data_IF_097645009945
#
_entry.id   IF_097645009945
#
_cell.length_a   1.000
_cell.length_b   1.000
_cell.length_c   1.000
_cell.angle_alpha   90.00
_cell.angle_beta   90.00
_cell.angle_gamma   90.00
#
_symmetry.space_group_name_H-M   'P 1'
#
loop_
_entity.id
_entity.type
_entity.pdbx_description
1 polymer ?
#
# COMPACT_ATOMS: atom_id res chain seq x y z
N UNK A 1 -0.99 5.27 2.86
CA UNK A 1 0.26 4.59 3.23
C UNK A 1 0.34 3.51 2.72
N UNK A 2 1.66 2.64 2.63
CA UNK A 2 1.19 1.44 1.67
C UNK A 2 2.26 0.62 2.65
N UNK A 3 1.92 -0.60 2.68
CA UNK A 3 2.92 -1.59 3.83
C UNK A 3 3.53 -1.94 2.53
N UNK A 4 4.57 -2.79 2.58
CA UNK A 4 5.62 -3.34 1.22
C UNK A 4 5.66 -1.97 -0.01
N UNK A 5 6.28 -1.09 0.58
CA UNK A 5 5.69 0.38 0.15
C UNK A 5 7.21 0.17 -1.02
N UNK A 6 8.49 -0.46 -0.40
CA UNK A 6 9.57 -0.53 -1.39
C UNK A 6 9.57 -1.38 -2.32
N UNK A 7 8.12 -2.23 -2.18
CA UNK A 7 7.92 -3.04 -3.73
C UNK A 7 8.08 -3.04 -4.63
N UNK A 8 7.71 -3.74 -5.52
CA UNK A 8 7.73 -3.73 -7.16
C UNK A 8 6.68 -2.42 -7.51
N UNK A 9 5.02 -3.20 -7.05
CA UNK A 9 4.23 -2.31 -6.66
C UNK A 9 4.03 -0.51 -6.21
N UNK A 10 4.91 -0.71 -4.88
CA UNK A 10 4.88 0.13 -4.13
C UNK A 10 5.63 1.37 -4.55
N UNK A 11 6.91 1.17 -4.94
CA UNK A 11 7.72 1.80 -5.94
C UNK A 11 7.43 2.45 -7.54
N UNK A 12 6.70 1.08 -8.31
CA UNK A 12 6.08 1.74 -9.65
C UNK A 12 4.66 2.61 -9.57
N UNK A 13 3.82 2.68 -8.35
CA UNK A 13 2.69 3.23 -8.30
C UNK A 13 3.13 4.55 -7.71
N UNK A 14 3.96 4.56 -7.18
CA UNK A 14 5.07 5.94 -6.51
C UNK A 14 5.45 6.95 -7.38
N UNK A 15 6.36 6.23 -8.46
CA UNK A 15 7.17 6.83 -9.50
C UNK A 15 6.14 6.83 -10.51
N UNK A 16 4.88 6.16 -10.92
CA UNK A 16 4.14 6.36 -12.02
C UNK A 16 3.23 7.70 -11.74
N UNK A 17 2.57 7.93 -10.42
CA UNK A 17 2.08 9.20 -9.92
C UNK A 17 2.74 10.27 -9.72
N UNK A 18 4.29 10.04 -9.48
CA UNK A 18 4.84 11.58 -10.17
C UNK A 18 5.26 11.80 -11.23
N UNK A 19 5.59 10.35 -11.69
CA UNK A 19 5.75 10.76 -13.32
C UNK A 19 4.90 11.42 -14.09
N UNK A 20 3.34 11.14 -13.89
CA UNK A 20 2.10 11.97 -14.18
C UNK A 20 1.98 13.27 -14.05
N UNK A 21 1.77 13.65 -12.71
CA UNK A 21 1.64 14.83 -11.56
C UNK A 21 3.21 15.84 -12.59
N UNK A 22 4.26 15.20 -12.71
CA UNK A 22 5.23 16.30 -13.05
C UNK A 22 5.27 16.18 -14.93
N UNK A 23 4.67 15.55 -15.34
CA UNK A 23 3.96 15.37 -16.99
C UNK A 23 5.44 14.91 -17.61
N UNK A 24 5.98 14.13 -17.07
CA UNK A 24 7.20 13.47 -17.62
C UNK A 24 6.96 12.68 -19.16
N UNK A 25 7.61 13.03 -19.73
CA UNK A 25 8.03 11.68 -21.33
C UNK A 25 9.42 11.18 -21.11
N UNK A 26 9.52 10.23 -21.53
CA UNK A 26 11.16 9.63 -21.51
C UNK A 26 10.91 8.67 -22.85
N UNK A 27 11.82 8.63 -23.76
CA UNK A 27 12.16 8.12 -24.98
C UNK A 27 12.29 6.49 -24.78
N UNK A 28 11.72 6.15 -25.25
CA UNK A 28 11.73 4.05 -25.55
C UNK A 28 12.61 4.15 -26.88
N UNK A 29 12.70 2.78 -27.26
CA UNK A 29 13.45 2.43 -28.50
C UNK A 29 12.37 2.74 -29.74
N UNK A 30 11.31 2.96 -29.47
CA UNK A 30 10.06 3.27 -30.57
C UNK A 30 9.90 4.44 -30.27
N UNK A 31 9.65 5.47 -29.88
CA UNK A 31 8.93 6.50 -29.29
C UNK A 31 9.03 7.04 -28.09
N UNK A 32 9.02 8.62 -28.06
CA UNK A 32 8.57 9.11 -27.06
C UNK A 32 7.25 8.55 -26.27
N UNK A 33 7.18 8.40 -24.85
CA UNK A 33 6.27 8.08 -24.10
C UNK A 33 5.62 9.03 -23.11
N UNK A 34 4.53 9.37 -23.13
CA UNK A 34 3.84 10.53 -22.09
C UNK A 34 3.59 9.73 -20.94
N UNK A 35 3.98 10.00 -19.66
CA UNK A 35 3.17 9.41 -18.66
C UNK A 35 1.71 9.86 -18.70
N UNK A 36 1.01 8.74 -17.86
CA UNK A 36 -0.19 8.21 -18.11
C UNK A 36 -1.26 7.46 -17.09
N UNK A 37 -2.40 6.87 -17.04
CA UNK A 37 -2.70 6.17 -16.05
C UNK A 37 -4.04 5.05 -16.80
N UNK A 38 -3.28 4.48 -17.57
CA UNK A 38 -3.60 3.53 -18.83
C UNK A 38 -3.75 2.16 -17.34
N UNK A 39 -4.85 1.55 -17.60
CA UNK A 39 -5.12 0.13 -16.99
C UNK A 39 -5.66 0.67 -15.45
N UNK A 40 -6.45 1.76 -15.49
CA UNK A 40 -6.60 2.35 -14.50
C UNK A 40 -8.35 2.39 -14.77
N UNK A 41 -9.27 1.47 -14.31
CA UNK A 41 -10.41 2.12 -14.30
C UNK A 41 -10.87 3.37 -14.15
N UNK A 42 -10.92 3.80 -12.76
CA UNK A 42 -11.10 5.29 -12.13
C UNK A 42 -10.46 6.04 -13.47
N UNK A 43 -10.18 5.98 -13.99
CA UNK A 43 -8.66 7.35 -15.08
C UNK A 43 -8.77 6.99 -16.46
N UNK A 44 -9.32 6.19 -16.80
CA UNK A 44 -9.03 5.51 -17.95
C UNK A 44 -10.37 4.81 -18.59
N UNK A 45 -10.96 4.66 -18.01
CA UNK A 45 -12.55 3.72 -18.73
C UNK A 45 -13.88 5.16 -18.47
N UNK A 46 -14.89 4.36 -19.82
CA UNK A 46 -15.85 5.25 -20.03
C UNK A 46 -16.76 4.85 -19.26
N UNK A 47 -18.15 5.43 -18.99
CA UNK A 47 -19.33 4.37 -18.49
C UNK A 47 -20.33 4.81 -19.39
N UNK A 48 -21.18 4.08 -19.79
CA UNK A 48 -22.82 4.70 -20.94
C UNK A 48 -23.37 5.43 -19.76
N UNK A 49 -23.50 6.63 -20.12
CA UNK A 49 -24.79 6.96 -19.18
C UNK A 49 -26.22 7.69 -19.87
N UNK A 50 -26.42 7.27 -21.40
CA UNK A 50 -27.97 7.38 -22.20
C UNK A 50 -27.34 7.01 -23.56
N UNK A 51 -28.18 7.47 -24.36
CA UNK A 51 -28.32 7.49 -25.97
C UNK A 51 -28.82 9.14 -26.06
N UNK A 52 -28.43 9.41 -27.11
CA UNK A 52 -29.21 10.59 -28.16
C UNK A 52 -29.11 10.27 -29.32
N UNK A 53 -29.81 10.91 -30.11
CA UNK A 53 -30.73 10.59 -31.74
C UNK A 53 -30.07 9.11 -32.09
N UNK A 54 -30.36 7.86 -30.71
CA UNK A 54 -29.51 6.66 -31.23
C UNK A 54 -28.51 6.30 -31.38
N UNK A 55 -27.72 6.99 -30.94
CA UNK A 55 -26.20 7.06 -30.47
C UNK A 55 -26.18 6.57 -28.99
N UNK A 56 -24.81 5.88 -28.48
CA UNK A 56 -24.56 5.31 -27.39
C UNK A 56 -24.13 6.76 -26.39
N UNK A 57 -24.20 7.61 -25.49
CA UNK A 57 -22.95 8.62 -24.64
C UNK A 57 -22.47 7.56 -23.45
N UNK A 58 -21.14 7.90 -23.71
CA UNK A 58 -20.52 7.51 -22.61
C UNK A 58 -19.32 8.64 -21.93
N UNK A 59 -19.61 8.55 -20.81
CA UNK A 59 -18.53 9.54 -20.31
C UNK A 59 -17.36 9.35 -19.08
N UNK A 60 -16.43 9.85 -19.23
CA UNK A 60 -15.23 9.03 -18.13
C UNK A 60 -15.70 9.08 -17.01
N UNK A 61 -15.27 8.05 -16.35
CA UNK A 61 -15.55 7.05 -14.97
C UNK A 61 -15.16 8.26 -13.97
N UNK A 62 -14.46 8.73 -13.85
CA UNK A 62 -13.73 9.82 -13.18
C UNK A 62 -14.91 11.39 -13.31
N UNK A 63 -15.52 11.41 -13.93
CA UNK A 63 -16.43 12.40 -14.69
C UNK A 63 -18.48 12.53 -13.85
N UNK A 64 -18.78 10.97 -12.95
CA UNK A 64 -19.67 11.01 -12.69
C UNK A 64 -19.71 11.70 -11.95
N UNK A 65 -18.66 11.77 -10.90
CA UNK A 65 -19.22 12.10 -9.47
C UNK A 65 -17.70 12.98 -9.36
N UNK A 66 -17.75 13.86 -8.05
CA UNK A 66 -16.49 14.24 -7.53
C UNK A 66 -15.48 13.35 -6.71
N UNK A 67 -14.04 12.87 -7.72
CA UNK A 67 -13.19 11.79 -7.39
C UNK A 67 -11.76 12.65 -6.71
N UNK A 68 -11.20 11.76 -5.80
CA UNK A 68 -9.89 12.44 -5.69
C UNK A 68 -8.59 12.01 -6.77
N UNK A 69 -8.11 13.01 -7.85
CA UNK A 69 -7.15 12.76 -8.55
C UNK A 69 -5.98 12.11 -7.95
N UNK A 70 -5.23 11.69 -9.01
CA UNK A 70 -4.24 10.82 -8.11
C UNK A 70 -3.17 11.41 -7.68
N UNK A 71 -3.15 12.20 -8.91
CA UNK A 71 -1.60 13.60 -8.73
C UNK A 71 -1.70 14.20 -7.18
N UNK A 72 -2.57 13.75 -6.58
CA UNK A 72 -2.76 14.88 -5.32
C UNK A 72 -2.62 13.77 -4.31
N UNK A 73 -2.49 12.66 -4.65
CA UNK A 73 -1.88 11.52 -3.14
C UNK A 73 -0.66 11.74 -2.75
N UNK A 74 -0.51 11.70 -1.35
CA UNK A 74 0.35 11.66 -0.96
C UNK A 74 1.06 10.47 -0.52
N UNK A 75 1.90 9.92 -1.12
CA UNK A 75 2.48 8.15 -0.60
C UNK A 75 3.53 8.49 0.48
N UNK A 76 3.71 7.56 1.64
CA UNK A 76 3.96 7.14 2.87
C UNK A 76 4.00 5.75 2.66
N UNK A 77 4.67 4.93 3.81
CA UNK A 77 4.18 3.35 4.61
C UNK A 77 5.64 2.87 4.90
N UNK A 78 5.60 1.27 5.01
CA UNK A 78 6.19 0.53 5.57
C UNK A 78 7.02 -0.23 4.55
N UNK A 79 7.94 -0.82 4.73
CA UNK A 79 8.81 -1.95 4.03
C UNK A 79 9.81 -2.59 5.41
N UNK A 80 10.24 -3.56 5.39
CA UNK A 80 11.30 -4.30 6.11
C UNK A 80 12.27 -3.79 5.62
N UNK A 81 12.20 -3.51 4.37
CA UNK A 81 13.78 -3.27 3.84
C UNK A 81 14.18 -1.51 3.88
N UNK A 82 15.01 -0.92 4.30
CA UNK A 82 15.46 0.32 4.58
C UNK A 82 15.60 1.09 3.14
N UNK A 83 15.70 0.42 1.83
CA UNK A 83 15.85 0.75 0.39
C UNK A 83 15.10 1.92 0.04
N UNK A 84 15.06 3.09 -0.08
CA UNK A 84 15.25 4.15 -0.70
C UNK A 84 14.10 4.18 -2.11
N UNK A 85 12.92 4.88 -2.17
CA UNK A 85 12.44 4.45 -3.75
C UNK A 85 12.62 4.66 -4.65
N UNK A 86 13.75 5.24 -4.78
CA UNK A 86 14.34 5.26 -6.30
C UNK A 86 15.36 3.95 -6.38
N UNK A 87 15.93 3.19 -5.83
CA UNK A 87 17.22 2.04 -5.42
C UNK A 87 15.62 0.67 -5.69
N UNK A 88 14.68 0.80 -4.67
CA UNK A 88 13.86 0.08 -5.01
C UNK A 88 12.90 -0.19 -6.53
N UNK A 89 12.93 1.50 -6.76
CA UNK A 89 12.68 1.46 -8.39
C UNK A 89 13.49 0.32 -9.70
N UNK A 90 14.39 0.60 -9.27
CA UNK A 90 15.72 0.24 -9.85
C UNK A 90 15.52 -1.23 -9.53
N UNK A 91 15.89 -1.78 -8.27
CA UNK A 91 15.79 -2.96 -8.19
C UNK A 91 14.74 -3.90 -8.91
N UNK A 92 13.26 -3.60 -8.73
CA UNK A 92 12.03 -3.96 -9.03
C UNK A 92 12.12 -3.96 -10.96
N UNK A 93 12.84 -3.66 -11.41
CA UNK A 93 13.30 -3.39 -13.25
C UNK A 93 11.84 -3.18 -13.94
N UNK A 94 10.83 -2.59 -13.29
CA UNK A 94 9.41 -2.49 -14.04
C UNK A 94 9.45 -0.86 -14.78
N UNK A 95 9.86 -0.02 -14.72
CA UNK A 95 10.02 1.31 -15.12
C UNK A 95 11.02 1.18 -15.84
N UNK A 96 11.15 2.12 -17.53
CA UNK A 96 11.67 2.46 -18.18
C UNK A 96 13.17 3.10 -17.47
N UNK A 97 14.09 2.51 -18.11
CA UNK A 97 15.66 2.84 -17.26
C UNK A 97 15.94 4.67 -17.75
N UNK A 98 15.25 5.23 -19.02
CA UNK A 98 15.05 6.57 -18.69
C UNK A 98 14.54 7.62 -17.52
N UNK A 99 13.26 7.24 -17.49
CA UNK A 99 11.75 7.09 -16.44
C UNK A 99 12.66 6.93 -15.40
N UNK A 100 13.24 6.28 -15.08
CA UNK A 100 13.98 5.91 -13.61
C UNK A 100 14.96 6.80 -13.30
N UNK A 101 15.86 7.39 -14.17
CA UNK A 101 16.55 8.35 -14.38
C UNK A 101 16.07 9.95 -13.61
N UNK A 102 14.76 9.93 -14.71
CA UNK A 102 14.00 11.37 -14.41
C UNK A 102 13.42 10.76 -13.01
N UNK A 103 12.84 10.27 -12.62
CA UNK A 103 12.44 9.75 -11.24
C UNK A 103 13.17 9.52 -10.00
N UNK A 104 14.17 9.73 -10.43
CA UNK A 104 15.59 9.69 -9.32
C UNK A 104 15.55 10.38 -8.27
N UNK A 105 15.57 11.87 -9.04
CA UNK A 105 15.66 13.19 -7.81
C UNK A 105 14.18 13.30 -7.22
N UNK A 106 13.29 12.70 -7.14
CA UNK A 106 12.03 13.06 -6.61
C UNK A 106 11.69 11.70 -5.25
N UNK A 107 12.67 10.36 -5.96
CA UNK A 107 11.94 9.62 -5.03
C UNK A 107 13.73 9.12 -4.42
N UNK A 108 14.29 9.13 -4.23
CA UNK A 108 16.09 9.18 -3.68
C UNK A 108 15.76 9.57 -2.34
N UNK A 109 14.98 10.44 -1.86
CA UNK A 109 14.87 10.76 -0.71
C UNK A 109 13.55 10.11 0.12
N UNK A 110 12.57 9.41 -0.51
CA UNK A 110 11.43 8.54 -0.04
C UNK A 110 11.98 7.57 0.56
N UNK A 111 11.81 7.11 1.88
CA UNK A 111 13.00 6.09 2.81
C UNK A 111 11.64 5.42 3.19
N UNK A 112 10.87 4.23 2.97
CA UNK A 112 10.17 3.34 4.17
C UNK A 112 10.42 3.23 5.38
N UNK A 113 9.07 3.54 6.18
CA UNK A 113 9.26 3.87 7.92
C UNK A 113 9.22 1.96 8.10
N UNK A 114 10.08 1.66 9.18
CA UNK A 114 10.22 0.19 9.89
C UNK A 114 9.21 -0.73 9.63
N UNK A 115 9.07 -1.50 9.00
CA UNK A 115 8.09 -2.67 8.88
C UNK A 115 7.86 -3.90 10.35
N UNK A 116 6.90 -4.53 9.98
CA UNK A 116 6.49 -5.56 11.10
C UNK A 116 6.74 -6.92 10.19
N UNK A 117 8.12 -7.44 10.93
CA UNK A 117 8.39 -8.73 10.36
C UNK A 117 8.43 -10.09 10.98
N UNK A 118 7.56 -11.03 10.59
CA UNK A 118 7.87 -12.01 11.04
C UNK A 118 7.68 -13.28 10.10
N UNK A 119 9.10 -14.31 10.28
CA UNK A 119 9.98 -15.20 9.31
C UNK A 119 8.54 -16.25 9.01
N UNK A 120 7.59 -16.45 10.17
CA UNK A 120 6.77 -17.72 9.96
C UNK A 120 5.92 -17.03 9.63
N UNK A 121 5.01 -16.12 8.86
CA UNK A 121 4.31 -15.90 8.11
C UNK A 121 4.99 -15.46 6.83
N UNK A 122 5.77 -15.38 6.12
CA UNK A 122 6.03 -15.26 4.80
C UNK A 122 7.82 -16.41 4.50
N UNK A 123 7.90 -16.53 3.44
CA UNK A 123 9.12 -17.41 3.17
C UNK A 123 10.72 -16.66 3.13
N UNK A 124 10.90 -17.97 4.01
CA UNK A 124 12.31 -17.87 4.96
C UNK A 124 13.92 -16.95 3.88
N UNK A 125 13.32 -17.28 2.91
CA UNK A 125 14.12 -16.53 1.78
C UNK A 125 14.63 -14.89 2.00
N UNK A 126 12.97 -14.46 2.41
CA UNK A 126 12.83 -12.83 2.90
C UNK A 126 13.85 -12.46 3.88
N UNK A 127 14.52 -12.78 5.21
CA UNK A 127 14.91 -12.62 6.36
C UNK A 127 16.24 -11.82 5.82
N UNK A 128 17.03 -12.33 4.74
CA UNK A 128 18.29 -11.13 4.31
C UNK A 128 17.76 -9.65 3.90
N UNK A 129 16.61 -9.37 3.59
CA UNK A 129 15.97 -8.56 3.00
C UNK A 129 15.62 -7.81 4.63
N UNK A 130 15.30 -8.09 5.50
CA UNK A 130 14.61 -7.54 6.83
C UNK A 130 15.32 -7.02 7.53
N UNK A 131 16.06 -5.72 7.37
CA UNK A 131 17.06 -4.92 7.80
C UNK A 131 16.21 -3.20 8.87
N UNK A 132 14.94 -3.53 8.59
CA UNK A 132 13.88 -2.32 8.70
C UNK A 132 13.03 -2.55 9.61
N UNK A 133 12.80 -3.00 10.91
CA UNK A 133 11.86 -3.75 11.34
C UNK A 133 11.60 -3.26 12.05
N UNK A 134 9.91 -3.01 12.86
CA UNK A 134 9.74 -2.62 14.20
C UNK A 134 9.73 -4.06 15.40
N UNK A 135 10.44 -3.53 16.32
CA UNK A 135 10.77 -4.83 17.66
C UNK A 135 10.02 -4.64 18.95
N UNK A 136 9.73 -5.25 19.54
CA UNK A 136 8.50 -5.55 20.58
C UNK A 136 7.49 -6.30 20.48
N UNK A 137 7.07 -6.58 21.52
CA UNK A 137 5.77 -7.41 21.62
C UNK A 137 4.74 -6.70 20.05
N UNK A 138 3.88 -7.94 19.81
CA UNK A 138 2.57 -7.67 19.02
C UNK A 138 1.59 -6.54 19.34
N UNK A 139 1.14 -6.22 20.61
CA UNK A 139 1.02 -4.62 21.35
C UNK A 139 1.99 -3.80 20.69
N UNK A 140 3.05 -3.47 21.00
CA UNK A 140 3.59 -2.37 21.04
C UNK A 140 4.27 -1.67 19.52
N UNK A 141 3.82 -3.01 18.52
CA UNK A 141 4.28 -3.10 17.00
C UNK A 141 3.14 -2.10 16.86
N UNK A 142 1.42 -2.98 16.97
CA UNK A 142 0.26 -1.85 16.50
C UNK A 142 0.30 -0.45 17.14
N UNK A 143 0.84 -0.34 18.38
CA UNK A 143 0.88 1.34 18.61
C UNK A 143 1.73 2.16 17.67
N UNK A 144 2.80 1.62 17.55
CA UNK A 144 3.93 1.97 16.92
C UNK A 144 3.17 1.98 15.18
N UNK A 145 2.63 1.16 14.75
CA UNK A 145 1.91 1.63 13.26
C UNK A 145 0.54 2.70 13.70
N UNK A 146 0.02 2.73 14.54
CA UNK A 146 -1.24 3.57 15.14
C UNK A 146 0.17 5.23 15.05
N UNK A 147 1.12 5.12 16.08
CA UNK A 147 1.52 6.47 15.75
C UNK A 147 2.20 7.16 14.43
N UNK A 148 2.56 5.87 13.60
CA UNK A 148 3.42 6.23 12.13
C UNK A 148 1.85 7.10 11.57
N UNK A 149 0.98 6.18 11.36
CA UNK A 149 -0.26 6.59 11.24
C UNK A 149 -0.63 8.33 11.23
N UNK A 150 -0.25 8.99 12.67
CA UNK A 150 -0.64 9.76 13.18
C UNK A 150 0.01 10.96 12.80
N UNK A 151 1.50 10.72 13.08
CA UNK A 151 2.46 11.22 12.41
C UNK A 151 2.56 12.23 10.96
N UNK A 152 2.00 10.51 10.34
CA UNK A 152 2.15 10.89 8.50
C UNK A 152 1.13 12.63 8.81
N UNK A 153 0.21 11.53 8.98
CA UNK A 153 -1.29 12.62 8.60
C UNK A 153 -0.77 14.35 9.19
N UNK A 154 -0.60 14.67 10.33
CA UNK A 154 0.19 15.41 10.68
C UNK A 154 1.13 16.06 9.79
N UNK A 155 1.85 15.40 9.51
CA UNK A 155 3.17 16.34 8.85
C UNK A 155 2.73 16.40 7.42
N UNK A 156 2.35 15.75 6.67
CA UNK A 156 1.65 15.98 5.11
C UNK A 156 0.37 16.86 5.32
N UNK A 157 -0.12 17.02 6.33
CA UNK A 157 -1.22 18.19 6.68
C UNK A 157 -2.10 17.08 5.35
N UNK A 158 -2.81 16.03 5.27
CA UNK A 158 -3.67 15.10 5.10
C UNK A 158 -5.05 15.14 5.84
N UNK A 159 -5.93 15.52 5.55
CA UNK A 159 -7.21 14.78 6.16
C UNK A 159 -7.38 13.38 6.14
N UNK A 160 -7.23 12.83 4.97
CA UNK A 160 -7.67 11.40 4.93
C UNK A 160 -6.46 10.56 4.54
N UNK A 161 -6.44 9.39 5.50
CA UNK A 161 -5.35 8.35 5.24
C UNK A 161 -6.22 7.03 4.82
N UNK A 162 -5.74 6.24 4.09
CA UNK A 162 -6.58 4.84 3.72
C UNK A 162 -4.95 4.18 3.60
N UNK A 163 -4.70 3.04 4.40
CA UNK A 163 -3.70 1.79 4.44
C UNK A 163 -4.29 1.09 3.38
N UNK A 164 -2.76 0.55 2.50
CA UNK A 164 -2.98 -0.59 1.80
C UNK A 164 -2.03 -1.62 1.97
N UNK A 165 -2.35 -2.63 2.14
CA UNK A 165 -1.24 -3.92 2.03
C UNK A 165 -0.86 -4.41 0.55
N UNK A 166 0.66 -4.20 0.09
CA UNK A 166 0.87 -4.78 -0.74
C UNK A 166 2.41 -4.92 -0.74
N UNK A 167 3.00 -5.55 0.33
CA UNK A 167 4.05 -6.82 0.63
C UNK A 167 3.99 -8.01 -0.03
N UNK A 168 4.27 -8.83 0.56
CA UNK A 168 5.18 -10.46 0.67
C UNK A 168 3.66 -11.05 0.96
N UNK A 169 3.12 -12.18 -0.14
CA UNK A 169 1.98 -13.02 0.68
C UNK A 169 2.07 -13.27 1.49
N UNK A 170 1.40 -13.64 3.10
CA UNK A 170 1.74 -14.42 3.77
C UNK A 170 1.23 -15.47 3.64
N UNK A 171 1.63 -16.49 4.52
CA UNK A 171 0.74 -18.06 5.01
C UNK A 171 -0.88 -17.66 5.32
N UNK A 172 -2.16 -18.66 5.21
CA UNK A 172 -3.22 -18.32 6.09
C UNK A 172 -2.71 -17.89 7.68
N UNK A 173 -3.71 -17.12 8.42
CA UNK A 173 -3.74 -17.66 9.73
C UNK A 173 -4.74 -18.91 10.25
N UNK A 174 -4.48 -19.62 10.83
CA UNK A 174 -5.18 -20.79 11.44
C UNK A 174 -6.74 -19.89 12.57
N UNK A 175 -8.17 -20.21 11.73
CA UNK A 175 -9.07 -19.76 12.63
C UNK A 175 -9.09 -20.19 13.75
N UNK A 176 -9.42 -20.07 15.15
CA UNK A 176 -9.65 -21.15 15.96
C UNK A 176 -10.23 -19.73 17.42
N UNK A 177 -11.39 -21.04 17.93
CA UNK A 177 -12.18 -20.02 18.87
C UNK A 177 -11.51 -20.05 19.91
N UNK A 178 -11.47 -18.74 20.93
CA UNK A 178 -10.83 -18.05 21.74
C UNK A 178 -9.54 -17.99 21.36
N UNK A 179 -9.35 -17.78 20.17
CA UNK A 179 -8.07 -16.97 19.52
C UNK A 179 -8.33 -15.44 18.99
N UNK A 180 -9.30 -15.89 17.82
CA UNK A 180 -9.13 -14.50 16.32
C UNK A 180 -10.54 -14.75 15.76
N UNK A 181 -11.52 -15.69 16.54
CA UNK A 181 -13.04 -15.95 16.25
C UNK A 181 -14.03 -15.01 16.88
N UNK A 182 -13.63 -13.88 17.38
CA UNK A 182 -14.18 -12.78 18.00
C UNK A 182 -13.53 -11.39 18.17
N UNK A 183 -13.72 -10.20 18.32
CA UNK A 183 -12.94 -9.19 18.83
C UNK A 183 -12.23 -9.42 19.67
N UNK A 184 -13.31 -9.69 20.68
CA UNK A 184 -12.52 -9.69 22.21
C UNK A 184 -11.42 -10.40 22.34
N UNK A 185 -11.57 -11.77 22.06
CA UNK A 185 -10.49 -13.07 21.43
C UNK A 185 -9.34 -12.47 21.19
N UNK A 186 -9.41 -11.46 19.81
CA UNK A 186 -8.00 -11.22 18.71
C UNK A 186 -7.63 -10.59 19.24
N UNK A 187 -8.25 -9.22 20.07
CA UNK A 187 -7.72 -8.36 21.26
C UNK A 187 -7.00 -9.01 22.17
N UNK A 188 -7.96 -9.91 23.04
CA UNK A 188 -7.00 -10.69 24.45
C UNK A 188 -5.83 -11.34 23.96
N UNK A 189 -5.84 -12.11 22.33
CA UNK A 189 -4.53 -12.65 21.74
C UNK A 189 -3.25 -11.53 21.79
N UNK A 190 -3.55 -10.72 21.17
CA UNK A 190 -2.69 -9.33 20.99
C UNK A 190 -1.94 -8.77 22.40
N UNK A 191 -2.90 -9.12 23.62
CA UNK A 191 -2.26 -9.13 24.88
C UNK A 191 -1.26 -9.91 25.28
N UNK A 192 -1.87 -11.25 24.93
CA UNK A 192 -0.92 -12.54 25.42
C UNK A 192 0.26 -12.50 24.70
N UNK A 193 0.65 -12.00 23.00
CA UNK A 193 1.65 -12.07 22.26
C UNK A 193 1.38 -13.36 21.24
N UNK A 194 -0.04 -13.58 21.17
CA UNK A 194 -0.26 -14.69 20.85
C UNK A 194 0.53 -14.86 18.99
N UNK A 195 1.19 -16.48 19.16
CA UNK A 195 2.00 -16.77 17.96
C UNK A 195 0.90 -16.36 16.29
N UNK A 196 -0.29 -17.21 16.35
CA UNK A 196 -0.91 -17.12 15.42
C UNK A 196 -1.85 -16.24 14.60
N UNK A 197 -1.05 -14.63 15.48
CA UNK A 197 -1.49 -13.39 14.91
C UNK A 197 -0.62 -12.68 14.06
N UNK A 198 -0.84 -12.57 12.22
CA UNK A 198 -0.01 -11.97 11.44
C UNK A 198 0.32 -10.79 11.42
N UNK A 199 1.47 -10.22 11.19
CA UNK A 199 1.77 -8.83 10.60
C UNK A 199 0.62 -8.30 10.10
N UNK A 200 -0.23 -8.61 8.95
CA UNK A 200 -1.15 -7.96 7.90
C UNK A 200 -2.56 -7.67 9.35
N UNK A 201 -2.59 -8.54 10.23
CA UNK A 201 -3.48 -8.37 11.06
C UNK A 201 -3.49 -7.51 12.11
N UNK A 202 -1.97 -7.30 12.32
CA UNK A 202 -1.37 -5.94 12.92
C UNK A 202 -1.92 -4.77 12.45
N UNK A 203 -0.85 -4.29 11.32
CA UNK A 203 -1.70 -3.37 10.20
C UNK A 203 -3.53 -3.44 10.39
N UNK A 204 -4.08 -3.97 10.20
CA UNK A 204 -5.42 -4.30 10.65
C UNK A 204 -6.30 -3.39 11.41
N UNK A 205 -5.25 -4.02 12.58
CA UNK A 205 -6.09 -3.90 14.24
C UNK A 205 -5.41 -1.99 14.54
N UNK A 206 -4.33 -1.99 13.95
CA UNK A 206 -3.63 -0.66 13.99
C UNK A 206 -4.64 0.38 12.96
N UNK A 207 -5.30 0.15 11.73
CA UNK A 207 -6.20 1.03 11.54
C UNK A 207 -7.22 1.18 11.96
N UNK A 208 -8.17 -0.14 12.25
CA UNK A 208 -9.31 0.15 13.27
C UNK A 208 -8.91 0.82 14.19
N UNK A 209 -8.06 0.73 15.28
CA UNK A 209 -8.00 2.35 15.97
C UNK A 209 -7.88 3.10 15.62
N UNK A 210 -7.03 3.79 14.67
CA UNK A 210 -6.84 5.16 14.06
C UNK A 210 -8.17 5.32 13.25
N UNK A 211 -9.52 4.59 13.33
CA UNK A 211 -10.21 5.12 12.22
C UNK A 211 -10.14 5.29 10.77
N UNK A 212 -9.27 4.32 9.99
CA UNK A 212 -8.61 4.36 8.79
C UNK A 212 -8.72 3.19 7.79
N UNK A 213 -9.42 3.49 6.80
CA UNK A 213 -9.30 2.27 6.18
C UNK A 213 -8.43 1.54 5.24
N UNK A 214 -8.54 0.12 5.59
CA UNK A 214 -7.51 -0.70 5.06
C UNK A 214 -7.87 -1.58 4.02
N UNK A 215 -6.72 -1.73 3.42
CA UNK A 215 -6.86 -2.36 1.97
C UNK A 215 -5.94 -3.50 2.17
N UNK A 216 -6.69 -4.96 1.74
CA UNK A 216 -5.78 -6.27 1.58
C UNK A 216 -5.71 -6.62 0.14
N UNK A 217 -4.09 -6.04 -0.42
CA UNK A 217 -4.08 -6.12 -2.00
C UNK A 217 -3.38 -7.74 -1.98
N UNK A 218 -3.72 -8.96 -1.19
CA UNK A 218 -3.02 -10.08 -1.05
C UNK A 218 -3.96 -11.20 -0.48
N UNK A 219 -3.58 -12.31 -1.11
CA UNK A 219 -4.19 -13.33 -0.58
C UNK A 219 -4.72 -14.04 0.29
N UNK A 220 -3.81 -13.08 1.48
CA UNK A 220 -3.88 -13.99 3.14
C UNK A 220 -5.21 -13.56 3.32
N UNK A 221 -6.14 -14.38 4.64
CA UNK A 221 -7.06 -14.32 5.15
C UNK A 221 -6.85 -13.41 6.72
N UNK A 222 -6.27 -12.34 6.38
CA UNK A 222 -6.43 -10.97 7.19
C UNK A 222 -7.44 -10.55 7.86
N UNK A 223 -8.49 -10.60 7.81
CA UNK A 223 -9.96 -10.40 8.11
C UNK A 223 -10.64 -11.76 8.51
N UNK A 224 -9.40 -12.01 9.74
CA UNK A 224 -10.14 -13.47 10.25
C UNK A 224 -11.47 -12.89 10.96
N UNK A 225 -12.60 -13.81 11.63
CA UNK A 225 -14.04 -13.06 12.10
C UNK A 225 -14.45 -12.12 13.30
N UNK A 226 -12.96 -11.87 14.09
CA UNK A 226 -13.07 -11.25 15.05
C UNK A 226 -13.08 -9.64 14.57
N UNK A 227 -12.78 -9.08 12.67
CA UNK A 227 -12.66 -8.05 12.24
C UNK A 227 -14.35 -7.70 11.78
N UNK A 228 -15.21 -8.91 11.91
CA UNK A 228 -16.61 -8.86 11.26
C UNK A 228 -17.56 -8.67 12.68
N UNK A 229 -17.18 -9.04 13.89
CA UNK A 229 -18.22 -9.61 14.93
C UNK A 229 -17.93 -8.24 16.11
#
# INVERSE_FOLDING_TARGET
>A
MLVGWGGNNGSTLTGGVVANREGISWATKDKVQQANYFGSLTQASTIRVGSFNGEEIYAPFKSLLPMVNPDDIVFGGWDISDMNLADAMARAKVLDIDLQKQLRPYMESMVPLPGIYDPDFIAANQGSRANNVIKGTKKEQVQQIGKDIREFKEKNKVDKVVVLWTANTERYSNVVVGLNDTMENLLASLERDEAEISPSTLYALACVFENVPFINGSPQNTFVPGFYH
#
